data_IF_307212746765
#
_entry.id   IF_307212746765
#
_cell.length_a   1.000
_cell.length_b   1.000
_cell.length_c   1.000
_cell.angle_alpha   90.00
_cell.angle_beta   90.00
_cell.angle_gamma   90.00
#
_symmetry.space_group_name_H-M   'P 1'
#
loop_
_entity.id
_entity.type
_entity.pdbx_description
1 polymer ?
#
# COMPACT_ATOMS: atom_id res chain seq x y z
N UNK A 1 7.58 -3.47 35.93
CA UNK A 1 6.97 -4.49 35.76
C UNK A 1 5.00 -3.60 35.90
N UNK A 2 3.99 -4.21 34.67
CA UNK A 2 2.88 -3.64 34.73
C UNK A 2 1.81 -5.32 34.69
N UNK A 3 1.26 -5.13 36.06
CA UNK A 3 0.67 -5.90 36.75
C UNK A 3 -0.95 -5.72 35.37
N UNK A 4 -1.27 -6.76 35.60
CA UNK A 4 -2.61 -7.32 34.62
C UNK A 4 -3.71 -6.23 35.07
N UNK A 5 -3.87 -6.05 35.83
CA UNK A 5 -4.90 -5.07 35.98
C UNK A 5 -4.82 -3.66 35.70
N UNK A 6 -3.99 -3.21 34.89
CA UNK A 6 -4.08 -2.13 34.16
C UNK A 6 -4.56 -2.10 32.58
N UNK A 7 -4.91 -3.10 32.06
CA UNK A 7 -5.28 -3.39 30.50
C UNK A 7 -6.66 -2.93 30.74
N UNK A 8 -7.06 -2.57 29.66
CA UNK A 8 -8.20 -2.24 29.51
C UNK A 8 -9.05 -3.56 29.05
N UNK A 9 -10.28 -3.70 29.96
CA UNK A 9 -10.96 -4.40 29.57
C UNK A 9 -10.95 -5.30 27.89
N UNK A 10 -10.92 -4.49 27.00
CA UNK A 10 -10.87 -4.90 25.21
C UNK A 10 -9.88 -5.77 25.07
N UNK A 11 -8.74 -5.74 26.24
CA UNK A 11 -7.46 -6.78 25.71
C UNK A 11 -7.58 -8.41 26.07
N UNK A 12 -8.78 -8.36 27.16
CA UNK A 12 -9.36 -9.46 27.72
C UNK A 12 -10.23 -9.83 26.85
N UNK A 13 -11.19 -9.46 26.23
CA UNK A 13 -12.36 -9.70 25.62
C UNK A 13 -11.59 -10.13 24.40
N UNK A 14 -10.23 -9.58 23.65
CA UNK A 14 -9.77 -10.26 22.43
C UNK A 14 -8.88 -11.23 22.64
N UNK A 15 -8.43 -11.58 23.63
CA UNK A 15 -7.94 -12.55 24.43
C UNK A 15 -8.86 -13.62 24.62
N UNK A 16 -9.68 -13.54 25.20
CA UNK A 16 -10.64 -14.69 25.37
C UNK A 16 -11.19 -15.22 23.85
N UNK A 17 -11.69 -14.17 22.95
CA UNK A 17 -11.62 -14.58 21.55
C UNK A 17 -10.80 -14.95 21.20
N UNK A 18 -9.74 -14.94 20.69
CA UNK A 18 -8.42 -15.78 20.43
C UNK A 18 -8.13 -16.96 20.75
N UNK A 19 -8.82 -17.08 22.09
CA UNK A 19 -7.88 -18.41 22.91
C UNK A 19 -9.27 -19.34 22.75
N UNK A 20 -10.83 -19.11 22.09
CA UNK A 20 -11.99 -19.76 21.74
C UNK A 20 -11.24 -20.01 20.10
N UNK A 21 -11.06 -19.20 19.31
CA UNK A 21 -10.76 -19.41 18.17
C UNK A 21 -9.56 -20.75 18.28
N UNK A 22 -8.43 -20.55 18.85
CA UNK A 22 -7.75 -21.86 18.80
C UNK A 22 -7.80 -23.16 19.48
N UNK A 23 -8.85 -23.03 20.45
CA UNK A 23 -9.49 -24.27 20.65
C UNK A 23 -10.47 -25.20 20.10
N UNK A 24 -10.89 -23.78 19.21
CA UNK A 24 -12.23 -24.86 18.28
C UNK A 24 -11.97 -25.21 17.12
N UNK A 25 -10.45 -24.49 16.57
CA UNK A 25 -9.21 -25.21 15.37
C UNK A 25 -9.25 -26.55 16.20
N UNK A 26 -8.24 -26.20 17.04
CA UNK A 26 -8.26 -27.43 17.61
C UNK A 26 -8.94 -28.98 17.33
N UNK A 27 -10.03 -28.48 17.97
CA UNK A 27 -11.40 -29.52 18.23
C UNK A 27 -11.49 -30.37 16.92
N UNK A 28 -11.68 -29.06 16.16
CA UNK A 28 -11.77 -29.86 14.67
C UNK A 28 -10.75 -30.62 14.04
N UNK A 29 -9.53 -30.05 14.32
CA UNK A 29 -8.59 -30.72 13.24
C UNK A 29 -7.02 -31.27 14.24
N UNK A 30 -7.39 -31.07 15.80
CA UNK A 30 -6.97 -32.27 16.35
C UNK A 30 -5.09 -32.28 16.25
N UNK A 31 -4.75 -31.02 16.08
CA UNK A 31 -3.59 -30.36 15.47
C UNK A 31 -2.37 -30.64 16.56
N UNK A 32 -3.03 -31.39 17.88
CA UNK A 32 -1.38 -31.76 19.08
C UNK A 32 -1.79 -33.38 18.76
N UNK A 33 -2.38 -34.05 18.05
CA UNK A 33 -2.18 -35.69 17.56
C UNK A 33 -1.93 -35.52 16.68
N UNK A 34 -1.48 -34.77 15.25
CA UNK A 34 -1.25 -34.84 14.14
C UNK A 34 0.63 -35.23 14.41
N UNK A 35 1.33 -34.81 15.27
CA UNK A 35 3.01 -35.28 15.44
C UNK A 35 2.62 -36.87 15.44
N UNK A 36 1.61 -37.61 16.37
CA UNK A 36 1.43 -39.35 16.72
C UNK A 36 1.04 -39.73 15.35
N UNK A 37 1.02 -39.41 14.02
CA UNK A 37 0.59 -39.58 12.92
C UNK A 37 1.68 -40.44 12.51
N UNK A 38 1.51 -41.67 11.99
CA UNK A 38 2.64 -42.56 11.20
C UNK A 38 2.97 -41.90 10.22
N UNK A 39 3.76 -41.27 9.35
CA UNK A 39 4.08 -40.93 8.16
C UNK A 39 3.88 -41.78 7.00
N UNK A 40 3.59 -43.21 7.46
CA UNK A 40 3.11 -44.31 6.44
C UNK A 40 1.63 -44.37 6.30
N UNK A 41 0.74 -43.27 7.00
CA UNK A 41 -0.86 -43.12 6.94
C UNK A 41 -0.91 -42.18 6.58
N UNK A 42 0.03 -41.12 5.89
CA UNK A 42 -0.47 -39.94 5.28
C UNK A 42 -0.87 -40.17 3.59
N UNK A 43 -2.49 -40.07 4.15
CA UNK A 43 -2.99 -40.08 2.24
C UNK A 43 -2.56 -39.14 1.69
N UNK A 44 -1.63 -39.69 0.26
CA UNK A 44 -1.53 -38.35 -0.39
C UNK A 44 -2.68 -38.05 -0.83
N UNK A 45 -2.84 -36.70 -0.75
CA UNK A 45 -4.01 -35.91 -1.29
C UNK A 45 -3.83 -36.16 -2.54
N UNK A 46 -4.69 -36.89 -3.35
CA UNK A 46 -5.25 -36.83 -4.83
C UNK A 46 -6.29 -36.20 -5.40
N UNK A 47 -6.63 -35.06 -4.62
CA UNK A 47 -7.34 -33.65 -4.96
C UNK A 47 -5.88 -33.25 -6.04
N UNK A 48 -6.59 -32.94 -6.94
CA UNK A 48 -5.66 -32.37 -8.03
C UNK A 48 -5.65 -30.30 -7.38
N UNK A 49 -4.68 -30.07 -7.29
CA UNK A 49 -4.94 -28.53 -7.02
C UNK A 49 -5.50 -27.53 -7.80
N UNK A 50 -6.23 -26.74 -7.61
CA UNK A 50 -6.52 -25.28 -9.07
C UNK A 50 -5.46 -25.44 -9.28
N UNK A 51 -4.12 -25.34 -9.17
CA UNK A 51 -3.13 -24.68 -10.46
C UNK A 51 -2.85 -26.00 -11.20
N UNK A 52 -2.98 -27.26 -10.56
CA UNK A 52 -2.66 -28.49 -11.63
C UNK A 52 -4.00 -28.44 -12.95
N UNK A 53 -4.90 -28.09 -12.45
CA UNK A 53 -6.53 -28.17 -13.26
C UNK A 53 -6.26 -27.52 -14.42
N UNK A 54 -5.55 -25.82 -13.63
CA UNK A 54 -5.44 -24.86 -14.97
C UNK A 54 -4.09 -25.03 -15.52
N UNK A 55 -3.54 -26.04 -15.53
CA UNK A 55 -2.29 -26.69 -16.42
C UNK A 55 -2.65 -27.27 -17.14
N UNK A 56 -3.81 -28.56 -16.79
CA UNK A 56 -4.37 -29.14 -17.53
C UNK A 56 -5.49 -28.52 -18.49
N UNK A 57 -6.06 -27.67 -18.14
CA UNK A 57 -7.02 -26.96 -18.89
C UNK A 57 -6.74 -25.88 -20.07
N UNK A 58 -5.34 -25.95 -19.38
CA UNK A 58 -4.30 -24.65 -20.72
C UNK A 58 -4.83 -23.11 -20.64
N UNK A 59 -5.23 -23.29 -19.09
CA UNK A 59 -5.73 -21.91 -18.57
C UNK A 59 -4.37 -21.46 -18.36
N UNK A 60 -3.86 -22.46 -17.86
CA UNK A 60 -2.39 -22.21 -16.49
C UNK A 60 -1.67 -20.38 -17.10
N UNK A 61 -1.67 -19.16 -15.97
CA UNK A 61 -1.42 -17.84 -16.50
C UNK A 61 0.35 -17.95 -16.80
N UNK A 62 1.06 -18.86 -16.77
CA UNK A 62 2.22 -18.91 -17.14
C UNK A 62 2.59 -18.84 -18.48
N UNK A 63 1.43 -20.02 -19.63
CA UNK A 63 1.58 -20.04 -20.99
C UNK A 63 0.74 -18.97 -21.49
N UNK A 64 0.25 -17.94 -20.71
CA UNK A 64 -0.26 -16.66 -21.48
C UNK A 64 1.05 -15.70 -21.69
N UNK A 65 2.02 -15.76 -22.44
CA UNK A 65 2.90 -14.48 -23.11
C UNK A 65 1.75 -13.77 -23.23
N UNK A 66 1.20 -12.43 -22.82
CA UNK A 66 0.82 -11.25 -23.58
C UNK A 66 0.34 -10.68 -24.78
N UNK A 67 -0.21 -11.00 -25.70
CA UNK A 67 0.07 -10.72 -26.88
C UNK A 67 0.36 -9.15 -27.09
N UNK A 68 0.42 -8.37 -26.16
CA UNK A 68 0.93 -7.30 -26.43
C UNK A 68 1.17 -6.56 -24.89
N UNK A 69 2.72 -6.20 -24.49
CA UNK A 69 2.66 -5.39 -23.66
C UNK A 69 2.52 -3.71 -24.02
N UNK A 70 1.91 -3.21 -22.76
CA UNK A 70 1.75 -1.76 -22.86
C UNK A 70 3.11 -1.45 -21.95
N UNK A 71 4.09 -0.65 -22.09
CA UNK A 71 4.31 0.36 -20.79
C UNK A 71 3.44 1.26 -20.40
N UNK A 72 3.59 1.67 -18.91
CA UNK A 72 2.66 2.48 -18.48
C UNK A 72 3.25 3.98 -19.22
N UNK A 73 2.35 4.50 -19.67
CA UNK A 73 2.54 6.30 -20.41
C UNK A 73 3.31 7.11 -19.15
N UNK A 74 4.07 8.01 -19.28
CA UNK A 74 5.16 8.64 -18.55
C UNK A 74 3.94 9.82 -17.84
N UNK A 75 4.51 10.24 -16.53
CA UNK A 75 3.37 9.97 -15.61
C UNK A 75 2.02 10.16 -15.18
N UNK A 76 1.87 8.01 -15.42
CA UNK A 76 0.70 7.16 -15.73
C UNK A 76 0.20 7.37 -13.92
N UNK A 77 0.95 7.35 -13.25
CA UNK A 77 0.23 7.55 -12.01
C UNK A 77 -0.37 8.66 -11.25
N UNK A 78 0.01 10.35 -12.03
CA UNK A 78 -0.66 11.43 -11.89
C UNK A 78 -1.97 11.45 -12.87
N UNK A 79 -1.38 10.96 -13.70
CA UNK A 79 -2.84 10.75 -14.90
C UNK A 79 -3.95 9.75 -14.02
N UNK A 80 -3.55 8.79 -13.23
CA UNK A 80 -4.28 7.55 -13.14
C UNK A 80 -4.93 8.03 -11.88
N UNK A 81 -5.00 8.94 -11.10
CA UNK A 81 -5.51 9.79 -10.08
C UNK A 81 -7.43 9.25 -10.33
N UNK A 82 -7.87 8.62 -9.36
CA UNK A 82 -8.52 8.18 -9.33
C UNK A 82 -9.84 9.76 -9.11
N UNK A 83 -11.15 9.70 -10.10
CA UNK A 83 -11.70 10.79 -9.69
C UNK A 83 -12.35 10.76 -8.17
N UNK A 84 -12.42 10.24 -7.49
CA UNK A 84 -12.60 10.34 -6.02
C UNK A 84 -11.47 10.46 -5.05
N UNK A 85 -10.20 10.84 -6.06
CA UNK A 85 -8.57 10.91 -5.53
C UNK A 85 -8.77 12.29 -4.95
N UNK A 86 -8.77 13.43 -3.68
CA UNK A 86 -9.28 14.45 -3.53
C UNK A 86 -7.84 15.52 -4.12
N UNK A 87 -7.09 15.05 -4.91
CA UNK A 87 -6.55 16.36 -5.77
C UNK A 87 -7.48 17.02 -6.51
N UNK A 88 -8.85 17.08 -6.77
CA UNK A 88 -9.73 17.34 -8.00
C UNK A 88 -10.33 18.57 -7.28
N UNK A 89 -10.93 18.03 -5.64
CA UNK A 89 -11.47 18.91 -4.86
C UNK A 89 -10.77 19.51 -4.21
N UNK A 90 -9.83 19.21 -3.79
CA UNK A 90 -8.59 20.34 -2.94
C UNK A 90 -7.89 21.60 -3.80
N UNK A 91 -7.94 22.44 -3.45
CA UNK A 91 -7.39 23.73 -4.19
C UNK A 91 -5.83 23.52 -4.01
N UNK A 92 -4.87 23.03 -4.39
CA UNK A 92 -3.65 22.61 -4.63
C UNK A 92 -3.03 24.12 -5.70
N UNK A 93 -1.77 24.50 -4.83
CA UNK A 93 -1.18 25.75 -4.67
C UNK A 93 -0.24 25.81 -6.39
N UNK A 94 -0.86 25.13 -7.41
CA UNK A 94 0.24 24.67 -8.50
C UNK A 94 -0.50 23.45 -8.77
N UNK A 95 -0.25 22.94 -10.26
CA UNK A 95 0.35 21.52 -10.99
C UNK A 95 1.75 21.19 -10.28
N UNK A 96 1.49 19.71 -10.25
CA UNK A 96 3.02 19.09 -9.77
C UNK A 96 3.61 18.97 -10.67
N UNK A 97 2.86 18.89 -12.31
CA UNK A 97 3.62 18.80 -13.42
C UNK A 97 4.52 19.93 -13.37
N UNK A 98 3.77 21.29 -13.02
CA UNK A 98 4.47 22.42 -13.20
C UNK A 98 6.21 22.49 -12.46
N UNK A 99 5.35 22.22 -11.41
CA UNK A 99 7.03 22.03 -9.81
C UNK A 99 7.64 20.97 -10.28
N UNK A 100 7.58 20.08 -11.02
CA UNK A 100 8.43 19.34 -11.78
C UNK A 100 9.27 19.55 -12.52
N UNK A 101 8.76 19.99 -13.60
CA UNK A 101 9.54 20.55 -14.68
C UNK A 101 10.19 21.87 -14.53
N UNK A 102 9.62 22.76 -13.14
CA UNK A 102 10.56 23.77 -12.81
C UNK A 102 11.76 22.93 -12.04
N UNK A 103 11.83 22.18 -11.22
CA UNK A 103 12.71 21.58 -10.46
C UNK A 103 13.92 20.78 -11.66
N UNK A 104 13.36 20.21 -12.51
CA UNK A 104 14.11 19.81 -13.95
C UNK A 104 14.75 20.69 -14.53
N UNK A 105 14.24 21.78 -14.88
CA UNK A 105 14.88 22.93 -15.81
C UNK A 105 15.77 23.45 -14.90
N UNK A 106 15.67 23.81 -13.24
CA UNK A 106 16.60 23.96 -12.26
C UNK A 106 17.86 23.16 -12.20
N UNK A 107 17.54 21.73 -12.62
CA UNK A 107 18.57 20.46 -12.28
C UNK A 107 19.34 20.84 -13.49
N UNK A 108 19.37 20.66 -14.85
CA UNK A 108 19.79 21.25 -15.81
C UNK A 108 20.70 22.07 -15.86
N UNK A 109 20.33 23.47 -15.05
CA UNK A 109 21.13 24.75 -15.05
C UNK A 109 22.21 24.75 -14.37
N UNK A 110 23.41 24.18 -14.86
CA UNK A 110 24.74 23.97 -14.29
C UNK A 110 25.19 25.57 -13.85
N UNK A 111 25.62 26.18 -13.04
CA UNK A 111 25.77 27.63 -13.06
C UNK A 111 27.11 27.81 -12.06
N UNK A 112 28.29 28.09 -12.71
CA UNK A 112 29.10 28.43 -11.95
C UNK A 112 29.42 29.62 -10.69
N UNK A 113 28.61 30.77 -10.87
CA UNK A 113 28.51 31.43 -10.59
C UNK A 113 28.10 31.24 -8.83
N UNK A 114 28.40 31.59 -7.34
CA UNK A 114 28.50 31.71 -6.33
C UNK A 114 26.68 31.91 -5.79
N UNK A 115 26.61 33.60 -6.65
CA UNK A 115 25.11 33.91 -6.43
C UNK A 115 23.98 33.63 -7.23
N UNK A 116 24.07 32.94 -7.91
CA UNK A 116 22.99 32.41 -8.78
C UNK A 116 22.67 30.77 -7.80
N UNK A 117 23.56 29.88 -7.53
CA UNK A 117 23.68 28.83 -7.01
C UNK A 117 22.59 29.00 -5.37
N UNK A 118 22.87 30.43 -4.67
CA UNK A 118 22.20 30.77 -3.55
C UNK A 118 20.69 31.19 -3.93
N UNK A 119 20.37 31.85 -4.83
CA UNK A 119 19.20 31.80 -5.91
C UNK A 119 18.16 30.90 -6.18
N UNK A 120 19.02 29.66 -6.67
CA UNK A 120 18.52 28.27 -6.77
C UNK A 120 17.95 27.96 -5.92
N UNK A 121 18.77 27.51 -4.82
CA UNK A 121 18.77 27.33 -3.26
C UNK A 121 17.19 27.47 -2.68
N UNK A 122 17.21 28.95 -2.89
CA UNK A 122 16.05 29.88 -2.29
C UNK A 122 15.06 29.56 -3.06
N UNK A 123 14.74 29.56 -4.25
CA UNK A 123 13.59 28.83 -5.27
C UNK A 123 12.90 27.56 -4.87
N UNK A 124 14.71 26.01 -4.38
CA UNK A 124 13.73 25.16 -4.95
C UNK A 124 13.38 25.01 -2.98
N UNK A 125 13.86 25.94 -2.07
CA UNK A 125 13.17 25.75 -0.68
C UNK A 125 11.71 26.04 -0.90
N UNK A 126 12.01 27.00 -1.42
CA UNK A 126 10.28 27.38 -1.45
C UNK A 126 9.10 26.53 -2.69
N UNK A 127 9.86 25.90 -3.55
CA UNK A 127 8.86 24.78 -3.98
C UNK A 127 8.64 23.46 -2.58
N UNK A 128 9.39 23.60 -1.86
CA UNK A 128 9.43 22.61 -1.07
C UNK A 128 8.47 23.30 0.13
N UNK A 129 8.23 24.45 0.46
CA UNK A 129 7.04 24.63 1.53
C UNK A 129 5.95 24.55 0.24
N UNK A 130 5.78 24.83 -0.82
CA UNK A 130 4.53 24.87 -1.23
C UNK A 130 4.02 23.48 -1.50
N UNK A 131 5.15 21.64 -1.29
CA UNK A 131 4.42 20.60 -1.56
C UNK A 131 3.80 20.44 0.21
N UNK A 132 4.74 20.65 1.28
CA UNK A 132 4.19 20.92 2.77
C UNK A 132 2.82 21.49 2.67
N UNK A 133 2.54 22.73 1.94
CA UNK A 133 1.11 23.19 2.09
C UNK A 133 0.22 22.37 1.49
N UNK A 134 0.63 21.96 0.82
CA UNK A 134 -0.40 21.33 -0.53
C UNK A 134 -0.54 19.83 0.13
N UNK A 135 0.42 19.14 1.51
CA UNK A 135 0.00 18.09 1.86
C UNK A 135 -0.80 18.46 3.30
N UNK A 136 -1.01 19.30 4.03
CA UNK A 136 -1.49 19.93 4.64
C UNK A 136 -2.81 20.25 4.18
N UNK A 137 -3.04 20.78 2.98
CA UNK A 137 -4.06 20.94 2.60
C UNK A 137 -4.74 19.65 2.13
N UNK A 138 -4.21 18.59 1.95
CA UNK A 138 -4.88 17.62 1.18
C UNK A 138 -5.07 16.80 2.80
N UNK A 139 -4.28 17.01 4.13
CA UNK A 139 -4.95 16.26 5.45
C UNK A 139 -6.09 16.77 5.78
N UNK A 140 -6.67 18.14 5.79
CA UNK A 140 -7.52 19.14 5.84
C UNK A 140 -8.97 18.40 5.33
N UNK A 141 -8.79 18.27 3.66
CA UNK A 141 -9.74 17.62 3.17
C UNK A 141 -9.81 16.18 3.22
N UNK A 142 -9.06 15.15 3.37
CA UNK A 142 -9.38 13.76 4.13
C UNK A 142 -10.25 13.96 5.09
N UNK A 143 -9.57 14.83 6.17
CA UNK A 143 -10.71 14.49 7.38
C UNK A 143 -12.11 15.25 7.22
N UNK A 144 -11.94 16.07 6.22
CA UNK A 144 -13.09 16.83 6.02
C UNK A 144 -14.45 15.31 5.29
N UNK A 145 -13.46 14.93 4.37
CA UNK A 145 -13.74 13.61 3.55
C UNK A 145 -14.42 12.34 4.27
N UNK A 146 -13.57 12.19 5.10
CA UNK A 146 -14.21 11.36 6.23
C UNK A 146 -15.38 11.51 7.16
N UNK A 147 -15.43 12.93 7.69
CA UNK A 147 -16.36 13.60 8.36
C UNK A 147 -18.03 13.39 7.79
N UNK A 148 -17.67 13.55 6.33
CA UNK A 148 -18.97 13.51 5.57
C UNK A 148 -19.42 11.95 4.96
N UNK A 149 -18.51 10.72 5.02
CA UNK A 149 -18.62 9.61 5.26
C UNK A 149 -19.18 8.55 6.36
N UNK A 150 -19.15 9.60 7.64
CA UNK A 150 -19.97 9.55 8.52
C UNK A 150 -19.05 9.10 9.97
#
# INVERSE_FOLDING_TARGET
>A
MTTIDQLDIRIYIQYAKRSAQVEQIQRDFRLNEATSVPAQTQLVDLYPKLTELELLLGVSPFLRKPWAHFHAPEHFDVQRWSPFAFGQVAPLLGSQEVQTKIREKLKKLTSENKKNKKRRKAILDCLDEVEDLNDLIGFIVGRMGQFLQG
#
